data_IF_034934412689
#
_entry.id   IF_034934412689
#
_cell.length_a   1.000
_cell.length_b   1.000
_cell.length_c   1.000
_cell.angle_alpha   90.00
_cell.angle_beta   90.00
_cell.angle_gamma   90.00
#
_symmetry.space_group_name_H-M   'P 1'
#
loop_
_entity.id
_entity.type
_entity.pdbx_description
1 polymer ?
#
# COMPACT_ATOMS: atom_id res chain seq x y z
N UNK A 1 -1.86 -7.88 -20.36
CA UNK A 1 -1.54 -6.57 -20.74
C UNK A 1 -0.29 -6.25 -22.18
N UNK A 2 -0.98 -5.85 -22.96
CA UNK A 2 -0.12 -5.33 -24.44
C UNK A 2 1.12 -4.68 -24.12
N UNK A 3 2.19 -5.21 -25.05
CA UNK A 3 3.60 -4.87 -25.02
C UNK A 3 3.01 -2.79 -25.50
N UNK A 4 4.24 -2.11 -25.23
CA UNK A 4 4.11 -1.02 -26.64
C UNK A 4 4.05 -1.52 -27.51
N UNK A 5 3.94 -1.01 -28.30
CA UNK A 5 4.37 -1.39 -29.88
C UNK A 5 3.34 -2.21 -30.74
N UNK A 6 2.57 -3.43 -29.50
CA UNK A 6 1.81 -4.69 -29.85
C UNK A 6 1.03 -3.98 -30.82
N UNK A 7 0.06 -4.64 -32.16
CA UNK A 7 -0.84 -4.13 -32.77
C UNK A 7 -2.41 -4.99 -31.62
N UNK A 8 -3.45 -4.22 -31.47
CA UNK A 8 -4.97 -4.18 -31.11
C UNK A 8 -5.13 -5.68 -32.03
N UNK A 9 -6.04 -6.72 -31.39
CA UNK A 9 -6.42 -7.81 -31.69
C UNK A 9 -7.85 -7.67 -32.01
N UNK A 10 -8.30 -6.35 -31.68
CA UNK A 10 -9.57 -5.72 -31.87
C UNK A 10 -9.71 -4.80 -32.86
N UNK A 11 -8.82 -3.79 -33.21
CA UNK A 11 -8.83 -2.61 -34.25
C UNK A 11 -7.90 -2.68 -34.90
N UNK A 12 -6.74 -3.59 -34.78
CA UNK A 12 -5.68 -3.50 -35.55
C UNK A 12 -4.44 -2.22 -35.99
N UNK A 13 -5.01 -1.41 -34.74
CA UNK A 13 -4.08 -0.35 -34.51
C UNK A 13 -2.61 -0.24 -33.64
N UNK A 14 -1.78 -0.08 -33.61
CA UNK A 14 -0.72 0.13 -32.36
C UNK A 14 -0.91 0.64 -31.32
N UNK A 15 -0.97 -0.34 -30.41
CA UNK A 15 -0.68 0.53 -28.71
C UNK A 15 -0.06 1.53 -28.73
N UNK A 16 -0.53 2.57 -28.18
CA UNK A 16 0.02 3.69 -27.57
C UNK A 16 0.72 3.48 -26.54
N UNK A 17 2.29 3.88 -25.96
CA UNK A 17 2.54 4.53 -24.59
C UNK A 17 1.83 5.14 -23.63
N UNK A 18 1.45 4.78 -22.50
CA UNK A 18 0.49 5.35 -21.33
C UNK A 18 1.62 6.97 -20.75
N UNK A 19 0.84 7.89 -21.04
CA UNK A 19 1.89 9.05 -21.03
C UNK A 19 2.28 9.33 -19.41
N UNK A 20 3.42 9.77 -19.26
CA UNK A 20 3.88 9.95 -17.30
C UNK A 20 3.37 11.10 -17.33
N UNK A 21 2.43 11.48 -15.94
CA UNK A 21 1.59 12.36 -15.61
C UNK A 21 2.54 13.43 -15.18
N UNK A 22 2.58 14.65 -15.26
CA UNK A 22 3.29 16.17 -15.26
C UNK A 22 2.03 17.28 -15.43
N UNK A 23 2.30 18.21 -15.01
CA UNK A 23 2.91 19.03 -13.61
C UNK A 23 2.85 17.73 -12.34
N UNK A 24 4.11 17.37 -11.52
CA UNK A 24 3.26 16.44 -10.16
C UNK A 24 2.34 16.91 -9.28
N UNK A 25 2.60 18.21 -9.49
CA UNK A 25 1.69 19.12 -7.91
C UNK A 25 0.23 18.58 -8.45
N UNK A 26 -0.22 19.02 -9.43
CA UNK A 26 -1.77 18.92 -10.21
C UNK A 26 -1.89 17.71 -11.36
N UNK A 27 -1.27 16.68 -10.95
CA UNK A 27 -1.39 15.79 -11.99
C UNK A 27 -2.84 15.32 -12.69
N UNK A 28 -3.20 15.49 -13.22
CA UNK A 28 -5.08 14.82 -13.84
C UNK A 28 -5.02 13.38 -14.35
N UNK A 29 -5.65 12.60 -13.34
CA UNK A 29 -5.43 11.02 -13.77
C UNK A 29 -7.23 10.72 -14.36
N UNK A 30 -7.19 11.74 -14.58
CA UNK A 30 -8.82 11.41 -15.14
C UNK A 30 -8.80 11.57 -16.61
N UNK A 31 -7.90 12.74 -17.15
CA UNK A 31 -7.68 12.90 -18.43
C UNK A 31 -7.55 11.47 -19.80
N UNK A 32 -7.11 10.60 -19.13
CA UNK A 32 -6.33 9.90 -19.57
C UNK A 32 -7.59 8.27 -19.34
N UNK A 33 -8.06 7.44 -20.48
CA UNK A 33 -9.42 6.77 -19.91
C UNK A 33 -8.55 5.35 -18.68
N UNK A 34 -7.39 5.08 -19.59
CA UNK A 34 -6.62 3.79 -19.15
C UNK A 34 -6.24 4.24 -17.59
N UNK A 35 -5.53 4.84 -17.58
CA UNK A 35 -5.30 6.03 -15.84
C UNK A 35 -6.58 6.17 -15.32
N UNK A 36 -7.57 6.99 -15.43
CA UNK A 36 -8.61 7.32 -14.63
C UNK A 36 -8.95 5.63 -14.04
N UNK A 37 -9.15 4.78 -15.19
CA UNK A 37 -9.82 3.22 -14.49
C UNK A 37 -8.71 2.77 -13.80
N UNK A 38 -7.57 2.63 -13.88
CA UNK A 38 -6.42 2.18 -12.82
C UNK A 38 -6.50 3.11 -11.69
N UNK A 39 -6.61 4.11 -11.42
CA UNK A 39 -7.11 5.03 -10.58
C UNK A 39 -8.38 4.54 -9.74
N UNK A 40 -9.25 4.63 -10.30
CA UNK A 40 -10.88 4.28 -9.74
C UNK A 40 -10.66 3.12 -9.28
N UNK A 41 -9.71 2.33 -9.56
CA UNK A 41 -9.47 0.74 -8.90
C UNK A 41 -8.28 0.23 -7.94
N UNK A 42 -7.69 1.33 -8.17
CA UNK A 42 -7.02 1.60 -7.25
C UNK A 42 -7.72 1.92 -5.71
N UNK A 43 -8.55 3.31 -5.86
CA UNK A 43 -9.20 3.86 -4.82
C UNK A 43 -10.12 2.98 -4.33
N UNK A 44 -10.83 1.55 -5.11
CA UNK A 44 -11.44 0.75 -4.23
C UNK A 44 -10.93 -0.67 -3.94
N UNK A 45 -9.70 -0.97 -4.32
CA UNK A 45 -9.02 -1.66 -3.64
C UNK A 45 -8.11 -1.02 -1.94
N UNK A 46 -7.76 0.26 -1.92
CA UNK A 46 -7.35 1.10 -1.06
C UNK A 46 -8.99 0.58 0.42
N UNK A 47 -9.80 1.20 -0.46
CA UNK A 47 -11.41 1.24 0.05
C UNK A 47 -11.41 -0.46 1.19
N UNK A 48 -11.60 -1.42 0.44
CA UNK A 48 -11.63 -2.85 1.04
C UNK A 48 -10.39 -3.62 1.34
N UNK A 49 -9.16 -3.15 1.47
CA UNK A 49 -8.16 -3.72 2.29
C UNK A 49 -8.22 -3.74 3.19
N UNK A 50 -7.68 -4.95 3.78
CA UNK A 50 -8.05 -5.69 5.03
C UNK A 50 -6.47 -5.41 5.64
N UNK A 51 -5.36 -5.13 4.66
CA UNK A 51 -3.73 -4.88 5.16
C UNK A 51 -3.38 -4.45 3.58
N UNK A 52 -2.35 -3.20 3.45
CA UNK A 52 -1.72 -2.54 2.96
C UNK A 52 -0.12 -2.64 3.08
N UNK A 53 0.74 -3.58 1.94
CA UNK A 53 2.05 -3.51 1.97
C UNK A 53 2.68 -2.28 1.03
N UNK A 54 3.62 -1.88 1.62
CA UNK A 54 4.34 -0.36 0.58
C UNK A 54 5.74 -0.95 0.51
N UNK A 55 5.90 -0.30 -0.63
CA UNK A 55 7.33 -0.76 -0.97
C UNK A 55 7.96 0.26 -1.47
N UNK A 56 9.39 1.27 -0.54
CA UNK A 56 10.20 1.91 -1.08
C UNK A 56 9.90 3.07 -1.21
N UNK A 57 8.39 3.88 -0.89
CA UNK A 57 7.85 4.82 -1.19
C UNK A 57 7.30 5.75 0.08
N UNK A 58 7.61 7.05 -0.16
CA UNK A 58 7.70 8.14 0.81
C UNK A 58 6.27 8.80 0.44
N UNK A 59 5.32 8.72 1.72
CA UNK A 59 4.23 9.30 1.16
C UNK A 59 3.78 10.79 0.21
N UNK A 60 3.20 10.56 -0.61
CA UNK A 60 2.80 12.10 -1.46
C UNK A 60 2.68 13.12 -1.02
N UNK A 61 3.63 14.19 -1.07
CA UNK A 61 3.80 15.74 -0.35
C UNK A 61 3.09 16.44 -1.34
N UNK A 62 3.31 16.30 -2.40
CA UNK A 62 2.72 17.67 -3.40
C UNK A 62 1.37 17.19 -4.51
N UNK A 63 1.23 15.61 -4.73
CA UNK A 63 0.58 15.36 -5.90
C UNK A 63 -1.08 15.39 -4.77
N UNK A 64 -2.11 16.27 -5.24
CA UNK A 64 -2.86 16.21 -4.42
C UNK A 64 -4.05 15.56 -4.39
N UNK A 65 -3.92 15.28 -5.81
CA UNK A 65 -4.86 13.60 -5.82
C UNK A 65 -4.66 12.29 -5.14
N UNK A 66 -3.03 12.10 -5.06
CA UNK A 66 -2.81 11.24 -4.45
C UNK A 66 -2.86 11.43 -2.70
N UNK A 67 -3.07 12.48 -2.33
CA UNK A 67 -2.89 12.63 -1.11
C UNK A 67 -4.77 12.51 -0.59
N UNK A 68 -5.72 13.06 -2.17
CA UNK A 68 -6.82 12.96 -1.13
C UNK A 68 -7.05 12.11 -1.30
N UNK A 69 -6.84 10.74 -2.17
CA UNK A 69 -7.10 9.44 -2.82
C UNK A 69 -6.66 8.55 -1.32
N UNK A 70 -5.37 8.72 -0.67
CA UNK A 70 -4.68 8.20 0.62
C UNK A 70 -5.87 8.55 1.77
N UNK A 71 -6.51 10.09 1.73
CA UNK A 71 -7.08 10.49 2.67
C UNK A 71 -8.00 9.69 3.32
N UNK A 72 -8.93 9.69 1.72
CA UNK A 72 -10.48 9.58 1.65
C UNK A 72 -10.54 7.88 1.63
N UNK A 73 -9.49 6.92 1.30
CA UNK A 73 -8.95 5.39 1.30
C UNK A 73 -9.56 5.21 3.40
N UNK A 74 -8.29 6.40 3.89
CA UNK A 74 -8.02 5.46 5.39
C UNK A 74 -9.84 6.05 6.01
N UNK A 75 -10.51 7.45 5.57
CA UNK A 75 -12.01 7.38 6.39
C UNK A 75 -11.71 7.86 7.40
N UNK A 76 -12.57 7.53 8.47
CA UNK A 76 -12.80 8.06 9.71
C UNK A 76 -12.22 7.07 10.80
N UNK A 77 -11.06 7.22 11.50
CA UNK A 77 -10.51 6.34 12.71
C UNK A 77 -11.51 5.62 13.03
N UNK A 78 -12.73 5.92 13.71
CA UNK A 78 -13.68 4.58 13.84
C UNK A 78 -14.26 3.68 13.20
N UNK A 79 -13.95 3.59 11.91
CA UNK A 79 -14.86 2.84 10.74
C UNK A 79 -13.52 1.72 10.46
N UNK A 80 -12.39 1.83 10.89
CA UNK A 80 -11.14 1.08 10.48
C UNK A 80 -10.65 0.67 11.08
N UNK A 81 -11.17 0.09 12.49
CA UNK A 81 -10.11 -0.72 13.61
C UNK A 81 -9.08 -1.79 13.36
N UNK A 82 -9.25 -2.56 12.02
CA UNK A 82 -8.94 -3.46 11.43
C UNK A 82 -8.20 -3.56 10.62
N UNK A 83 -7.73 -2.82 10.18
CA UNK A 83 -6.42 -2.62 8.74
C UNK A 83 -5.31 -1.96 9.53
N UNK A 84 -4.03 -2.87 8.64
CA UNK A 84 -2.89 -2.30 9.31
C UNK A 84 -2.17 -1.89 7.69
N UNK A 85 -1.32 -0.94 7.72
CA UNK A 85 -0.22 -0.67 7.41
C UNK A 85 0.79 -1.50 7.55
N UNK A 86 1.73 -2.26 6.60
CA UNK A 86 2.86 -2.09 6.09
C UNK A 86 4.11 -1.47 5.79
N UNK A 87 4.77 -0.78 6.12
CA UNK A 87 6.42 -0.10 5.20
C UNK A 87 7.27 -0.93 5.18
N UNK A 88 7.88 -1.29 3.97
CA UNK A 88 8.96 -1.68 3.59
C UNK A 88 9.63 -0.87 3.29
N UNK A 89 11.14 -0.42 4.04
CA UNK A 89 12.00 0.66 3.40
C UNK A 89 13.15 0.73 3.86
N UNK A 90 14.00 0.97 3.06
CA UNK A 90 15.91 0.80 3.71
C UNK A 90 15.93 2.30 4.99
N UNK A 91 15.11 2.97 4.37
CA UNK A 91 15.36 4.22 5.32
C UNK A 91 14.77 4.05 7.12
N UNK A 92 15.60 4.61 7.90
CA UNK A 92 15.22 4.81 9.42
C UNK A 92 13.85 4.83 9.59
N UNK A 93 13.15 4.01 10.31
CA UNK A 93 12.15 3.56 10.83
C UNK A 93 11.21 5.16 11.13
N UNK A 94 12.00 5.63 12.17
CA UNK A 94 11.58 6.98 12.14
C UNK A 94 11.90 8.62 11.18
N UNK A 95 12.72 8.48 9.95
CA UNK A 95 12.08 9.17 9.10
C UNK A 95 10.92 8.54 8.25
N UNK A 96 11.31 7.60 8.43
CA UNK A 96 9.50 6.52 7.27
C UNK A 96 8.18 7.21 8.06
N UNK A 97 8.10 6.99 9.48
CA UNK A 97 6.46 7.54 9.97
C UNK A 97 6.69 8.83 9.77
N UNK A 98 7.50 9.58 10.41
CA UNK A 98 7.56 11.24 9.90
C UNK A 98 7.09 11.37 8.24
N UNK A 99 7.59 10.80 7.43
CA UNK A 99 7.05 10.98 6.19
C UNK A 99 5.36 10.41 5.87
N UNK A 100 5.00 9.86 6.95
CA UNK A 100 3.77 9.02 6.69
C UNK A 100 2.78 9.81 7.84
N UNK A 101 2.76 10.72 8.59
CA UNK A 101 2.38 10.91 9.78
C UNK A 101 0.85 11.89 9.74
N UNK A 102 1.11 12.25 8.41
CA UNK A 102 -0.26 12.54 8.14
C UNK A 102 -1.42 11.70 7.16
N UNK A 103 -0.84 10.33 7.41
CA UNK A 103 -1.80 9.20 7.03
C UNK A 103 -1.95 8.10 7.90
N UNK A 104 -1.02 8.35 8.82
CA UNK A 104 -0.75 6.88 9.98
C UNK A 104 -1.42 7.87 11.24
N UNK A 105 -2.50 7.73 11.64
CA UNK A 105 -3.45 8.30 12.82
C UNK A 105 -3.40 7.01 14.24
N UNK A 106 -3.18 5.90 13.84
CA UNK A 106 -3.62 4.87 14.74
C UNK A 106 -1.78 4.25 14.82
N UNK A 107 -2.23 3.32 15.81
CA UNK A 107 -0.94 2.38 15.98
C UNK A 107 -1.49 1.37 15.28
N UNK A 108 -1.92 0.88 14.11
CA UNK A 108 -1.32 -0.63 13.18
C UNK A 108 -1.10 -0.13 11.62
N UNK A 109 0.27 -0.06 12.29
CA UNK A 109 1.32 0.31 11.23
C UNK A 109 2.64 -0.73 11.56
N UNK A 110 3.63 -1.16 10.61
CA UNK A 110 4.57 -1.53 11.24
C UNK A 110 5.57 -1.33 9.72
N UNK A 111 6.61 -0.95 10.29
CA UNK A 111 8.07 -0.90 9.52
C UNK A 111 9.16 -1.72 9.42
N UNK A 112 9.57 -2.18 8.69
CA UNK A 112 10.30 -2.90 8.40
C UNK A 112 11.71 -2.31 7.29
N UNK A 113 13.16 -2.75 7.58
CA UNK A 113 13.66 -2.18 6.98
C UNK A 113 14.82 -3.53 6.44
N UNK A 114 14.15 -4.97 6.54
CA UNK A 114 13.96 -5.84 5.65
C UNK A 114 13.07 -6.39 5.10
N UNK A 115 12.97 -7.08 4.07
CA UNK A 115 11.83 -8.04 3.71
C UNK A 115 11.44 -9.27 4.24
N UNK A 116 12.93 -9.77 4.34
CA UNK A 116 12.44 -11.54 5.43
C UNK A 116 11.48 -11.08 6.81
N UNK A 117 11.83 -9.63 7.05
CA UNK A 117 11.12 -9.28 8.34
C UNK A 117 9.71 -9.08 8.85
N UNK A 118 9.42 -8.66 7.05
CA UNK A 118 7.74 -8.51 7.25
C UNK A 118 7.09 -9.74 7.78
N UNK A 119 5.66 -9.20 7.38
CA UNK A 119 4.45 -10.60 7.58
C UNK A 119 4.38 -10.72 6.24
N UNK A 120 4.66 -10.11 5.27
CA UNK A 120 4.56 -10.40 3.77
C UNK A 120 5.58 -11.73 3.63
N UNK A 121 7.04 -11.41 4.16
CA UNK A 121 8.30 -12.50 3.86
C UNK A 121 7.95 -13.26 4.45
N UNK A 122 7.29 -13.43 6.12
CA UNK A 122 7.78 -14.45 7.02
C UNK A 122 6.28 -15.37 6.62
N UNK A 123 4.94 -14.86 6.41
CA UNK A 123 3.84 -15.46 5.60
C UNK A 123 3.04 -15.15 4.47
N UNK A 124 3.83 -15.80 3.36
CA UNK A 124 3.49 -15.24 2.01
C UNK A 124 2.15 -15.83 1.76
N UNK A 125 0.86 -14.86 1.30
CA UNK A 125 -0.64 -15.85 1.41
C UNK A 125 -1.70 -15.81 2.62
N UNK A 126 -0.01 -15.81 3.89
CA UNK A 126 -1.38 -16.02 4.73
C UNK A 126 -1.38 -14.67 6.12
N UNK A 127 -1.15 -13.62 5.56
CA UNK A 127 -0.68 -12.11 5.98
C UNK A 127 -2.39 -11.88 6.98
N UNK A 128 -3.12 -11.98 5.55
CA UNK A 128 -4.52 -11.84 6.45
C UNK A 128 -5.13 -12.52 7.64
N UNK A 129 -4.48 -13.49 7.57
CA UNK A 129 -4.86 -14.78 8.97
C UNK A 129 -3.93 -14.57 10.60
N UNK A 130 -2.47 -13.69 9.90
CA UNK A 130 -1.62 -13.54 10.97
C UNK A 130 -2.59 -12.22 11.67
N UNK A 131 -3.18 -11.23 10.70
CA UNK A 131 -3.66 -9.92 10.94
C UNK A 131 -5.01 -10.12 11.93
N UNK A 132 -5.75 -11.35 11.56
CA UNK A 132 -6.83 -11.08 11.87
C UNK A 132 -6.45 -11.69 13.63
N UNK A 133 -5.33 -12.72 13.42
CA UNK A 133 -5.00 -13.31 14.60
C UNK A 133 -4.01 -12.70 16.06
N UNK A 134 -3.94 -11.81 15.39
CA UNK A 134 -3.52 -10.42 16.21
C UNK A 134 -4.03 -9.31 16.66
N UNK A 135 -4.98 -9.44 15.50
CA UNK A 135 -6.15 -8.14 16.24
C UNK A 135 -7.63 -8.60 17.11
N UNK A 136 -7.65 -10.21 17.07
CA UNK A 136 -8.54 -10.67 18.02
C UNK A 136 -8.17 -11.09 19.02
N UNK A 137 -6.69 -11.33 19.20
CA UNK A 137 -6.17 -11.26 20.69
C UNK A 137 -5.85 -12.66 21.12
N UNK A 138 -5.95 -13.93 19.94
CA UNK A 138 -5.91 -15.22 19.93
C UNK A 138 -4.59 -15.57 20.14
N UNK A 139 -3.13 -14.78 20.89
CA UNK A 139 -2.04 -15.06 21.20
C UNK A 139 -1.96 -15.85 21.95
N UNK A 140 -2.35 -16.97 21.53
CA UNK A 140 -1.92 -18.13 22.61
C UNK A 140 -0.53 -19.22 22.28
N UNK A 141 0.12 -18.76 21.15
CA UNK A 141 1.57 -19.79 20.39
C UNK A 141 2.04 -18.18 19.74
N UNK A 142 3.07 -17.56 20.32
CA UNK A 142 3.98 -16.77 20.12
C UNK A 142 5.40 -17.00 21.36
N UNK A 143 5.06 -17.93 22.13
CA UNK A 143 6.65 -17.76 23.03
C UNK A 143 7.65 -18.29 21.89
N UNK A 144 8.69 -17.27 21.99
CA UNK A 144 9.57 -17.29 21.05
C UNK A 144 10.45 -18.36 22.09
N UNK A 145 11.07 -19.08 21.47
CA UNK A 145 11.81 -20.45 22.35
C UNK A 145 13.43 -19.59 22.70
N UNK A 146 13.37 -18.48 23.03
CA UNK A 146 14.84 -17.95 23.38
C UNK A 146 14.76 -16.93 24.64
N UNK A 147 14.50 -18.10 25.18
CA UNK A 147 15.12 -17.17 26.69
C UNK A 147 15.12 -18.58 27.51
N UNK A 148 15.89 -19.84 27.14
CA UNK A 148 16.66 -20.97 27.83
C UNK A 148 17.91 -21.34 27.05
N UNK A 149 19.29 -20.06 27.28
CA UNK A 149 20.32 -20.74 27.80
C UNK A 149 21.09 -19.83 29.30
N UNK A 150 21.29 -20.99 29.53
CA UNK A 150 22.00 -21.12 30.98
C UNK A 150 22.62 -19.88 31.04
#
# INVERSE_FOLDING_TARGET
>A
MGSPYAICSKCERMLKRVQLLYPIREKNYDHNTYISMSWKQLGQYLQSAYRLTIFGYSAPKSDQAAIDMLKKAWGAVNDRNLEEIEIIDIRPADEVIQSWEEFIHTHHYSVWNDFFDSALGKFPRRTCELLFDNTQNNCGYIETEDSKKE
#
